data_IF_290792172452
#
_entry.id   IF_290792172452
#
_cell.length_a   1.000
_cell.length_b   1.000
_cell.length_c   1.000
_cell.angle_alpha   90.00
_cell.angle_beta   90.00
_cell.angle_gamma   90.00
#
_symmetry.space_group_name_H-M   'P 1'
#
loop_
_entity.id
_entity.type
_entity.pdbx_description
1 polymer ?
#
# COMPACT_ATOMS: atom_id res chain seq x y z
N UNK A 1 3.44 -47.97 -6.84
CA UNK A 1 3.70 -46.37 -7.45
C UNK A 1 5.12 -46.12 -7.45
N UNK A 2 5.71 -45.64 -8.73
CA UNK A 2 7.12 -45.88 -9.06
C UNK A 2 7.48 -44.73 -8.18
N UNK A 3 9.16 -44.71 -7.95
CA UNK A 3 9.89 -43.98 -7.61
C UNK A 3 9.71 -42.32 -7.52
N UNK A 4 9.54 -42.32 -8.98
CA UNK A 4 9.29 -40.79 -9.63
C UNK A 4 7.85 -40.40 -9.26
N UNK A 5 6.68 -41.46 -8.98
CA UNK A 5 5.52 -40.66 -8.55
C UNK A 5 5.40 -40.48 -6.83
N UNK A 6 6.33 -41.05 -5.80
CA UNK A 6 6.30 -41.07 -4.99
C UNK A 6 7.75 -39.87 -4.44
N UNK A 7 8.35 -39.19 -5.42
CA UNK A 7 8.78 -37.73 -5.55
C UNK A 7 8.13 -36.80 -5.82
N UNK A 8 7.47 -36.76 -6.77
CA UNK A 8 6.29 -35.81 -7.19
C UNK A 8 5.21 -35.50 -5.92
N UNK A 9 4.96 -36.58 -5.35
CA UNK A 9 3.79 -36.33 -3.95
C UNK A 9 4.41 -36.03 -3.07
N UNK A 10 5.63 -36.21 -2.41
CA UNK A 10 6.42 -35.43 -1.94
C UNK A 10 6.81 -33.85 -2.07
N UNK A 11 6.77 -33.81 -2.87
CA UNK A 11 7.20 -32.35 -3.74
C UNK A 11 6.00 -31.14 -3.44
N UNK A 12 4.81 -32.23 -4.14
CA UNK A 12 3.52 -31.59 -3.99
C UNK A 12 3.03 -31.30 -2.84
N UNK A 13 3.22 -32.28 -1.94
CA UNK A 13 2.91 -31.89 -0.28
C UNK A 13 3.48 -31.21 0.17
N UNK A 14 4.79 -30.86 0.05
CA UNK A 14 5.96 -29.79 0.94
C UNK A 14 5.38 -28.49 0.36
N UNK A 15 5.17 -28.69 -1.32
CA UNK A 15 4.66 -27.21 -1.85
C UNK A 15 3.61 -26.95 -1.09
N UNK A 16 2.49 -27.81 -0.91
CA UNK A 16 0.97 -27.47 -0.26
C UNK A 16 1.24 -26.35 0.84
N UNK A 17 1.93 -27.44 1.85
CA UNK A 17 2.06 -26.95 3.17
C UNK A 17 3.05 -25.58 3.50
N UNK A 18 4.03 -25.35 2.08
CA UNK A 18 4.57 -24.32 2.25
C UNK A 18 3.26 -23.41 2.10
N UNK A 19 2.47 -22.86 1.12
CA UNK A 19 1.44 -22.45 0.88
C UNK A 19 0.74 -22.01 2.33
N UNK A 20 0.51 -22.91 2.62
CA UNK A 20 -0.59 -23.07 4.33
C UNK A 20 0.31 -22.38 5.31
N UNK A 21 1.60 -22.48 5.63
CA UNK A 21 2.29 -21.33 6.54
C UNK A 21 2.24 -20.06 5.61
N UNK A 22 2.61 -19.95 4.88
CA UNK A 22 2.56 -18.66 4.32
C UNK A 22 1.09 -17.82 4.21
N UNK A 23 0.07 -18.30 4.08
CA UNK A 23 -1.21 -18.35 4.37
C UNK A 23 -1.38 -17.63 5.92
N UNK A 24 -0.43 -18.41 6.72
CA UNK A 24 -1.43 -18.19 8.11
C UNK A 24 -0.22 -17.16 8.70
N UNK A 25 1.14 -17.04 8.07
CA UNK A 25 2.18 -16.04 8.02
C UNK A 25 1.63 -14.67 7.74
N UNK A 26 0.84 -14.38 6.84
CA UNK A 26 0.02 -13.43 6.32
C UNK A 26 -1.15 -13.09 7.21
N UNK A 27 -1.77 -14.12 7.66
CA UNK A 27 -3.41 -13.81 8.09
C UNK A 27 -2.89 -13.77 9.60
N UNK A 28 -1.81 -13.78 10.28
CA UNK A 28 -1.26 -13.80 11.64
C UNK A 28 -0.40 -12.81 11.74
N UNK A 29 -0.07 -11.67 10.90
CA UNK A 29 0.88 -10.84 10.56
C UNK A 29 0.13 -9.31 11.22
N UNK A 30 1.03 -8.75 11.98
CA UNK A 30 0.77 -7.72 12.52
C UNK A 30 1.20 -6.69 11.92
N UNK A 31 0.49 -5.99 11.11
CA UNK A 31 0.33 -4.51 10.07
C UNK A 31 0.76 -3.61 10.92
N UNK A 32 0.49 -3.36 12.08
CA UNK A 32 1.31 -2.21 13.16
C UNK A 32 2.47 -2.35 12.80
N UNK A 33 3.15 -3.18 12.78
CA UNK A 33 5.00 -3.28 12.62
C UNK A 33 5.26 -2.97 11.90
N UNK A 34 5.11 -2.73 10.53
CA UNK A 34 4.80 -1.59 9.52
C UNK A 34 4.88 -0.17 9.70
N UNK A 35 4.56 0.39 10.44
CA UNK A 35 4.08 1.78 10.39
C UNK A 35 5.34 2.28 10.43
N UNK A 36 6.27 2.31 11.28
CA UNK A 36 7.53 3.12 11.44
C UNK A 36 8.09 3.11 10.23
N UNK A 37 8.22 1.60 9.47
CA UNK A 37 9.40 2.02 8.06
C UNK A 37 8.17 2.57 7.17
N UNK A 38 6.86 2.60 7.02
CA UNK A 38 5.88 3.17 6.04
C UNK A 38 6.03 4.52 6.02
N UNK A 39 5.64 5.81 8.29
CA UNK A 39 5.91 6.13 7.95
C UNK A 39 7.56 7.07 7.84
N UNK A 40 8.71 6.56 7.68
CA UNK A 40 9.83 6.96 7.42
C UNK A 40 10.00 7.35 6.05
N UNK A 41 9.31 5.59 5.11
CA UNK A 41 9.34 6.06 3.51
C UNK A 41 8.84 7.18 3.15
N UNK A 42 7.50 7.26 3.81
CA UNK A 42 6.78 8.68 2.69
C UNK A 42 7.02 9.51 3.33
N UNK A 43 7.25 9.62 4.47
CA UNK A 43 8.46 11.28 5.23
C UNK A 43 9.64 11.53 3.78
N UNK A 44 10.15 10.25 4.01
CA UNK A 44 11.33 10.51 2.85
C UNK A 44 11.13 11.41 1.63
N UNK A 45 9.45 10.83 1.18
CA UNK A 45 9.77 10.84 -0.46
C UNK A 45 9.12 11.95 -0.58
N UNK A 46 7.94 12.56 0.46
CA UNK A 46 7.26 13.45 -0.03
C UNK A 46 8.08 14.68 0.86
N UNK A 47 9.16 14.68 1.48
CA UNK A 47 9.51 15.54 2.00
C UNK A 47 9.08 16.21 2.89
N UNK A 48 8.08 15.49 3.75
CA UNK A 48 7.73 16.20 5.00
C UNK A 48 6.97 15.16 5.55
N UNK A 49 6.55 15.30 7.14
CA UNK A 49 6.13 14.92 7.88
C UNK A 49 5.07 13.55 7.58
N UNK A 50 5.04 12.21 7.89
CA UNK A 50 4.08 11.40 7.58
C UNK A 50 3.91 10.82 8.72
N UNK A 51 2.51 10.12 9.34
CA UNK A 51 2.53 9.66 10.12
C UNK A 51 1.37 8.70 10.13
N UNK A 52 0.80 7.40 10.17
CA UNK A 52 -0.03 6.26 10.62
C UNK A 52 0.01 6.28 12.33
N UNK A 53 -0.86 7.29 12.80
CA UNK A 53 -0.97 7.33 14.40
C UNK A 53 -1.74 5.65 14.78
N UNK A 54 -2.94 5.77 13.98
CA UNK A 54 -4.35 4.79 14.38
C UNK A 54 -3.27 3.46 13.87
N UNK A 55 -4.73 2.70 13.82
CA UNK A 55 -4.55 0.89 13.02
C UNK A 55 -4.17 0.88 11.92
N UNK A 56 -3.43 0.08 11.92
CA UNK A 56 -2.85 -0.06 10.07
C UNK A 56 -3.28 -2.00 10.22
N UNK A 57 -4.02 -1.98 9.44
CA UNK A 57 -4.62 -3.55 9.41
C UNK A 57 -4.78 -4.18 7.70
N UNK A 58 -4.93 -5.73 7.31
CA UNK A 58 -5.31 -6.23 6.11
C UNK A 58 -6.76 -7.01 6.78
N UNK A 59 -7.75 -6.93 5.99
CA UNK A 59 -8.70 -8.04 6.23
C UNK A 59 -8.94 -8.45 4.70
N UNK A 60 -8.87 -10.12 4.32
CA UNK A 60 -8.95 -10.47 3.10
C UNK A 60 -10.82 -10.73 3.12
N UNK A 61 -11.14 -10.53 2.13
CA UNK A 61 -12.54 -10.47 2.36
C UNK A 61 -12.48 -11.40 0.27
N UNK A 62 -13.67 -11.91 0.29
CA UNK A 62 -13.63 -12.42 -1.10
C UNK A 62 -14.65 -11.36 -1.78
N UNK A 63 -14.16 -11.10 -3.31
CA UNK A 63 -14.67 -10.29 -4.05
C UNK A 63 -16.18 -10.75 -4.74
N UNK A 64 -17.43 -10.76 -4.19
CA UNK A 64 -18.86 -11.23 -4.79
C UNK A 64 -18.95 -10.43 -6.34
N UNK A 65 -18.27 -9.76 -7.12
CA UNK A 65 -18.38 -9.33 -8.50
C UNK A 65 -17.81 -10.33 -9.23
N UNK A 66 -16.80 -10.89 -8.40
CA UNK A 66 -15.70 -12.06 -9.46
C UNK A 66 -16.37 -13.69 -9.57
N UNK A 67 -16.14 -13.73 -10.73
CA UNK A 67 -16.78 -15.45 -11.50
C UNK A 67 -15.36 -16.62 -11.46
N UNK A 68 -15.64 -17.43 -11.60
CA UNK A 68 -15.19 -18.75 -11.85
C UNK A 68 -14.33 -18.76 -10.50
N UNK A 69 -12.78 -19.07 -11.15
CA UNK A 69 -12.13 -19.61 -10.32
C UNK A 69 -11.27 -18.13 -9.25
N UNK A 70 -11.44 -17.08 -10.07
CA UNK A 70 -11.31 -15.90 -9.55
C UNK A 70 -11.74 -15.49 -8.17
N UNK A 71 -13.03 -16.38 -7.96
CA UNK A 71 -14.25 -15.88 -6.89
C UNK A 71 -13.36 -16.99 -5.65
N UNK A 72 -12.65 -17.27 -5.89
CA UNK A 72 -11.67 -18.02 -4.50
C UNK A 72 -10.79 -17.45 -3.94
N UNK A 73 -10.43 -16.28 -4.79
CA UNK A 73 -8.84 -15.48 -4.75
C UNK A 73 -9.70 -14.21 -3.50
N UNK A 74 -9.28 -14.57 -2.01
CA UNK A 74 -9.18 -13.13 -1.24
C UNK A 74 -8.69 -11.86 -1.71
N UNK A 75 -9.44 -10.85 -1.91
CA UNK A 75 -8.60 -9.54 -1.72
C UNK A 75 -8.37 -8.59 -0.24
N UNK A 76 -7.16 -8.15 -0.23
CA UNK A 76 -6.54 -7.64 1.05
C UNK A 76 -7.74 -6.35 0.82
N UNK A 77 -8.40 -6.06 1.89
CA UNK A 77 -9.02 -4.61 2.44
C UNK A 77 -8.08 -4.30 3.51
N UNK A 78 -6.80 -3.36 2.62
CA UNK A 78 -6.01 -2.76 3.58
C UNK A 78 -6.99 -1.41 4.49
N UNK A 79 -6.65 -1.13 5.88
CA UNK A 79 -7.29 0.29 6.58
C UNK A 79 -6.19 0.48 7.14
N UNK A 80 -6.30 2.06 7.49
CA UNK A 80 -4.85 2.71 7.65
C UNK A 80 -6.01 3.83 8.59
N UNK A 81 -5.53 3.78 10.06
CA UNK A 81 -6.43 5.36 10.92
C UNK A 81 -5.35 6.33 11.44
N UNK A 82 -6.06 7.04 11.65
CA UNK A 82 -5.39 8.43 12.17
C UNK A 82 -4.13 8.85 10.94
N UNK A 83 -4.05 9.38 9.99
CA UNK A 83 -3.29 9.24 8.61
C UNK A 83 -2.92 10.86 8.97
N UNK A 84 -1.69 11.33 9.56
CA UNK A 84 -1.42 12.85 9.34
C UNK A 84 -0.17 13.39 8.24
N UNK A 85 -0.33 13.81 7.58
CA UNK A 85 0.76 14.74 6.68
C UNK A 85 1.05 16.32 7.61
N UNK A 86 1.88 16.49 7.51
CA UNK A 86 2.80 17.65 7.84
C UNK A 86 2.96 18.80 7.59
N UNK A 87 2.60 19.85 7.01
CA UNK A 87 3.29 21.45 6.35
C UNK A 87 4.99 20.91 6.02
N UNK A 88 5.03 21.73 4.95
CA UNK A 88 6.82 22.38 5.08
C UNK A 88 7.31 22.58 6.52
N UNK A 89 8.16 23.22 6.84
CA UNK A 89 9.23 24.02 7.85
C UNK A 89 8.82 24.97 7.94
N UNK A 90 8.87 25.37 6.43
CA UNK A 90 8.45 27.09 6.10
C UNK A 90 7.08 28.22 6.71
N UNK A 91 6.02 26.93 6.98
CA UNK A 91 4.78 26.95 7.17
C UNK A 91 4.54 26.73 8.20
N UNK A 92 3.67 27.98 9.51
CA UNK A 92 3.87 27.77 10.90
C UNK A 92 2.66 26.27 11.26
N UNK A 93 2.06 26.20 10.78
CA UNK A 93 0.92 25.31 10.56
C UNK A 93 1.47 23.77 10.73
N UNK A 94 1.60 23.06 11.61
CA UNK A 94 2.01 21.63 11.63
C UNK A 94 1.48 20.83 11.11
N UNK A 95 0.34 20.54 11.03
CA UNK A 95 -0.69 19.48 9.96
C UNK A 95 -1.22 20.27 8.71
N UNK A 96 -1.44 19.75 7.31
CA UNK A 96 -1.76 19.59 6.17
C UNK A 96 -2.31 18.96 6.03
N UNK A 97 -3.18 17.89 6.23
CA UNK A 97 -3.77 16.73 6.01
C UNK A 97 -4.47 15.51 6.95
N UNK A 98 -5.27 15.42 7.60
CA UNK A 98 -5.78 14.61 8.54
C UNK A 98 -6.80 13.58 8.15
N UNK A 99 -6.41 12.43 7.81
CA UNK A 99 -7.47 11.07 7.32
C UNK A 99 -7.58 10.51 8.45
N UNK A 100 -9.03 10.52 9.10
CA UNK A 100 -9.46 9.97 10.77
C UNK A 100 -8.90 8.27 10.01
N UNK A 101 -9.43 8.08 8.71
CA UNK A 101 -9.66 6.69 8.09
C UNK A 101 -9.70 6.68 7.02
N UNK A 102 -8.70 5.36 6.06
CA UNK A 102 -8.29 5.51 4.91
C UNK A 102 -9.04 3.64 4.54
N UNK A 103 -9.39 3.46 4.04
CA UNK A 103 -9.77 1.79 3.60
C UNK A 103 -9.27 1.97 1.86
N UNK A 104 -8.78 0.65 1.89
CA UNK A 104 -8.22 0.69 0.41
C UNK A 104 -8.63 -0.83 -0.37
N UNK A 105 -9.42 -1.46 -1.19
CA UNK A 105 -8.99 -2.58 -1.91
C UNK A 105 -7.82 -2.70 -2.88
N UNK A 106 -7.22 -3.89 -2.63
CA UNK A 106 -5.87 -3.87 -3.85
C UNK A 106 -6.10 -5.38 -4.57
N UNK A 107 -5.91 -4.88 -5.84
CA UNK A 107 -6.70 -6.59 -7.03
C UNK A 107 -4.91 -7.19 -6.61
N UNK A 108 -5.05 -8.28 -6.03
CA UNK A 108 -3.58 -9.52 -5.52
C UNK A 108 -3.34 -9.66 -7.17
N UNK A 109 -4.13 -10.23 -8.28
CA UNK A 109 -4.04 -10.62 -9.18
C UNK A 109 -2.99 -10.10 -10.48
N UNK A 110 -3.17 -8.14 -9.91
CA UNK A 110 -2.79 -7.41 -11.08
C UNK A 110 -0.96 -7.64 -10.40
N UNK A 111 -1.02 -7.97 -9.21
CA UNK A 111 0.47 -7.60 -9.02
C UNK A 111 0.85 -8.85 -9.45
N UNK A 112 0.74 -9.58 -10.22
CA UNK A 112 0.98 -10.47 -10.77
C UNK A 112 1.83 -9.92 -12.37
N UNK A 113 0.97 -8.75 -12.77
CA UNK A 113 1.78 -7.96 -14.00
C UNK A 113 2.14 -6.65 -13.63
N UNK A 114 3.04 -6.37 -12.56
CA UNK A 114 3.49 -5.18 -11.64
C UNK A 114 2.85 -4.36 -11.82
N UNK A 115 1.47 -4.71 -11.85
CA UNK A 115 0.18 -3.59 -11.56
C UNK A 115 -0.32 -3.46 -9.98
N UNK A 116 -0.33 -2.23 -9.77
CA UNK A 116 -0.98 -1.79 -8.09
C UNK A 116 -2.36 -1.28 -8.30
N UNK A 117 -3.28 -2.00 -8.74
CA UNK A 117 -4.77 -1.71 -8.91
C UNK A 117 -5.89 -1.32 -8.09
N UNK A 118 -6.10 -0.57 -7.39
CA UNK A 118 -7.09 -0.09 -6.02
C UNK A 118 -7.94 0.48 -6.81
N UNK A 119 -9.67 -0.83 -7.33
CA UNK A 119 -10.68 -0.31 -7.64
C UNK A 119 -11.58 0.10 -6.74
N UNK A 120 -11.21 0.30 -5.48
CA UNK A 120 -11.59 0.90 -4.83
C UNK A 120 -10.60 1.80 -3.16
N UNK A 121 -11.29 3.00 -2.93
CA UNK A 121 -10.17 3.77 -2.06
C UNK A 121 -11.99 4.58 -1.41
N UNK A 122 -11.89 4.79 -0.43
CA UNK A 122 -13.12 5.36 1.07
C UNK A 122 -12.24 6.49 1.70
N UNK A 123 -12.47 7.41 1.65
CA UNK A 123 -11.91 8.58 2.73
C UNK A 123 -12.69 8.29 3.56
N UNK A 124 -12.64 8.47 5.00
CA UNK A 124 -13.86 9.05 5.78
C UNK A 124 -13.23 10.49 6.57
N UNK A 125 -14.19 11.31 6.34
CA UNK A 125 -14.11 12.86 6.84
C UNK A 125 -12.73 13.47 6.56
N UNK A 126 -11.97 13.84 5.41
CA UNK A 126 -10.68 14.06 5.34
C UNK A 126 -10.53 15.27 6.05
N UNK A 127 -9.75 15.78 6.37
CA UNK A 127 -9.80 17.13 6.87
C UNK A 127 -8.17 17.69 6.18
N UNK A 128 -8.10 18.84 5.48
CA UNK A 128 -7.05 19.28 4.91
C UNK A 128 -7.29 20.78 4.44
N UNK A 129 -5.59 21.32 4.93
CA UNK A 129 -5.91 22.74 5.22
C UNK A 129 -4.53 23.16 3.91
N UNK A 130 -5.10 24.15 2.87
CA UNK A 130 -4.50 24.38 1.68
C UNK A 130 -3.92 25.50 2.05
N UNK A 131 -2.73 25.81 2.09
CA UNK A 131 -2.02 27.71 2.49
C UNK A 131 -1.62 27.80 1.32
N UNK A 132 -1.69 28.85 1.02
CA UNK A 132 -0.36 29.83 -0.20
C UNK A 132 0.06 31.10 0.78
N UNK A 133 1.69 30.94 0.91
CA UNK A 133 2.13 32.37 1.31
C UNK A 133 2.26 32.86 0.65
N UNK A 134 2.72 32.84 -0.45
CA UNK A 134 3.15 33.10 -1.56
C UNK A 134 2.54 32.72 -3.05
N UNK A 135 2.95 33.65 -4.27
CA UNK A 135 2.84 32.73 -6.08
C UNK A 135 3.50 31.59 -5.48
N UNK A 136 4.58 31.37 -5.28
CA UNK A 136 5.56 30.35 -5.42
C UNK A 136 5.69 29.78 -4.07
N UNK A 137 5.35 29.90 -2.66
CA UNK A 137 5.30 29.23 -1.98
C UNK A 137 3.58 28.61 -1.24
N UNK A 138 3.50 27.36 -1.06
CA UNK A 138 2.28 26.91 -1.02
C UNK A 138 2.71 25.20 -0.50
N UNK A 139 1.20 24.63 0.54
CA UNK A 139 1.89 23.51 0.91
C UNK A 139 0.92 22.47 0.38
N UNK A 140 0.51 22.12 -1.10
CA UNK A 140 0.32 21.82 -1.70
C UNK A 140 1.06 21.28 -2.63
N UNK A 141 2.35 21.99 -3.29
CA UNK A 141 3.36 21.83 -4.30
C UNK A 141 4.10 20.74 -3.40
N UNK A 142 4.42 19.27 -3.90
CA UNK A 142 5.53 18.82 -3.21
C UNK A 142 6.25 18.51 -3.85
N UNK A 143 7.61 18.79 -3.74
CA UNK A 143 9.25 18.18 -4.30
C UNK A 143 9.72 16.39 -3.49
N UNK A 144 9.11 15.92 -4.21
CA UNK A 144 9.32 14.63 -4.26
C UNK A 144 10.93 14.44 -4.62
N UNK A 145 11.73 13.61 -3.20
CA UNK A 145 12.96 13.41 -2.72
C UNK A 145 13.81 12.82 -4.51
N UNK A 146 12.89 12.16 -5.44
CA UNK A 146 13.38 11.58 -6.54
C UNK A 146 13.39 12.90 -7.83
N UNK A 147 12.83 13.83 -7.28
CA UNK A 147 12.73 14.82 -8.58
C UNK A 147 13.79 15.34 -9.65
N UNK A 148 14.74 15.44 -8.23
CA UNK A 148 16.42 15.89 -8.21
C UNK A 148 17.40 14.85 -9.22
N UNK A 149 17.05 13.56 -9.35
CA UNK A 149 17.99 12.40 -9.94
C UNK A 149 16.66 12.00 -11.00
N UNK A 150 16.13 13.23 -12.42
CA UNK A 150 16.02 13.14 -13.67
C UNK A 150 17.45 12.73 -14.17
N UNK A 151 17.94 11.58 -14.17
CA UNK A 151 19.00 11.28 -15.19
C UNK A 151 18.44 10.36 -16.62
N UNK A 152 18.92 11.24 -17.72
CA UNK A 152 17.89 10.75 -18.73
C UNK A 152 17.65 9.66 -19.28
N UNK A 153 18.54 8.59 -18.17
CA UNK A 153 18.42 7.25 -18.36
C UNK A 153 18.33 6.28 -17.76
N UNK A 154 16.90 7.00 -16.43
CA UNK A 154 16.17 6.26 -15.61
C UNK A 154 15.46 4.87 -16.38
N UNK A 155 15.48 3.78 -16.38
CA UNK A 155 14.53 2.95 -17.14
C UNK A 155 12.83 3.25 -16.27
N UNK A 156 12.13 3.47 -16.65
CA UNK A 156 10.59 3.73 -16.17
C UNK A 156 10.20 2.64 -14.96
N UNK A 157 9.48 3.29 -14.14
CA UNK A 157 9.59 1.74 -13.12
C UNK A 157 8.57 1.04 -14.01
N UNK A 158 8.87 -0.62 -13.68
CA UNK A 158 8.58 -1.37 -14.11
C UNK A 158 6.98 -1.73 -13.39
N UNK A 159 6.53 -0.69 -12.49
CA UNK A 159 5.36 -0.87 -11.81
C UNK A 159 4.80 0.05 -12.57
N UNK A 160 2.80 -0.14 -12.77
CA UNK A 160 2.52 1.00 -12.69
C UNK A 160 1.19 0.72 -11.93
N UNK A 161 0.44 2.24 -11.75
CA UNK A 161 -0.55 2.01 -10.40
C UNK A 161 -1.90 2.85 -11.32
N UNK A 162 -2.96 1.64 -11.37
CA UNK A 162 -4.11 2.04 -11.44
C UNK A 162 -5.14 2.39 -10.16
N UNK A 163 -6.12 3.62 -10.69
CA UNK A 163 -6.64 3.75 -9.82
C UNK A 163 -8.57 3.87 -10.63
N UNK A 164 -9.35 3.19 -10.00
CA UNK A 164 -10.83 3.16 -10.59
C UNK A 164 -11.89 4.41 -10.19
#
# INVERSE_FOLDING_TARGET
MSKAGKITAAISVAFLLLIVVAIILIATFDWNRLKPTINQKVSAELNRPFAIRGDLGVVWERQKQETGWRSWVPWPHVHAEDIILGNPPDIPEVTMVHLPRVEATLAPLALLTKTVWLPWIKLEKPDARLIRLSEKNNNWTFNLANDDNKDANAKPSAWSFRLD
#
